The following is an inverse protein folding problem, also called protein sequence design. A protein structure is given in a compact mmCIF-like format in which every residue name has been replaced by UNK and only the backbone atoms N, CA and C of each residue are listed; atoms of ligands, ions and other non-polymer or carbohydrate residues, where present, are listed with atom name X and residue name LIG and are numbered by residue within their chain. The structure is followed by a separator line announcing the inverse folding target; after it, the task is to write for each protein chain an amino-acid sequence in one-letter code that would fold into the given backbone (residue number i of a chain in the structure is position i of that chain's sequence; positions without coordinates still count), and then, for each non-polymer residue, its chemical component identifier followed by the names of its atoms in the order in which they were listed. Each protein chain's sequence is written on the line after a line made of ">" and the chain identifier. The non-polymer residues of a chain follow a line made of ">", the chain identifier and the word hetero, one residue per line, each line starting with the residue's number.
data_IF_665015254359
#
_entry.id   IF_665015254359
#
_cell.length_a   1.000
_cell.length_b   1.000
_cell.length_c   1.000
_cell.angle_alpha   90.00
_cell.angle_beta   90.00
_cell.angle_gamma   90.00
#
_symmetry.space_group_name_H-M   'P 1'
#
loop_
_entity.id
_entity.type
_entity.pdbx_description
1 polymer ?
#
# COMPACT_ATOMS: atom_id res chain seq x y z
N UNK A 1 -18.10 9.18 -5.76
CA UNK A 1 -17.45 10.26 -5.16
C UNK A 1 -18.18 11.11 -4.67
N UNK A 2 -18.63 10.67 -3.20
CA UNK A 2 -19.07 12.10 -2.06
C UNK A 2 -18.24 12.00 -1.38
N UNK A 3 -16.78 11.58 -1.10
CA UNK A 3 -15.78 12.11 -0.05
C UNK A 3 -15.43 13.93 -0.56
N UNK A 4 -15.23 14.97 0.05
CA UNK A 4 -15.00 16.32 -0.19
C UNK A 4 -13.83 16.32 0.19
N UNK A 5 -13.13 17.62 -0.07
CA UNK A 5 -12.04 18.72 0.17
C UNK A 5 -11.58 18.12 1.76
N UNK A 6 -12.53 18.52 2.23
CA UNK A 6 -12.48 18.97 3.30
C UNK A 6 -12.59 17.02 4.66
N UNK A 7 -12.47 16.02 3.86
CA UNK A 7 -12.49 14.97 4.53
C UNK A 7 -10.88 14.78 4.59
N UNK A 8 -10.39 14.92 3.19
CA UNK A 8 -8.80 14.81 2.56
C UNK A 8 -7.72 16.03 3.80
N UNK A 9 -8.61 17.55 3.63
CA UNK A 9 -7.79 18.13 4.45
C UNK A 9 -7.62 17.95 6.25
N UNK A 10 -8.93 17.10 6.67
CA UNK A 10 -8.77 16.58 7.93
C UNK A 10 -8.09 15.37 8.04
N UNK A 11 -7.92 14.42 6.90
CA UNK A 11 -7.12 13.80 7.13
C UNK A 11 -5.48 13.60 6.83
N UNK A 12 -5.05 14.47 6.16
CA UNK A 12 -3.80 14.96 6.11
C UNK A 12 -3.05 15.53 6.80
N UNK A 13 -4.18 16.44 8.13
CA UNK A 13 -3.79 16.95 9.38
C UNK A 13 -3.54 15.64 10.10
N UNK A 14 -3.94 14.89 10.31
CA UNK A 14 -4.22 13.81 11.16
C UNK A 14 -3.22 12.82 10.98
N UNK A 15 -3.15 12.02 9.60
CA UNK A 15 -2.47 10.99 9.35
C UNK A 15 -1.14 11.17 9.03
N UNK A 16 0.19 11.12 10.00
CA UNK A 16 1.20 11.45 9.48
C UNK A 16 2.05 10.73 10.42
N UNK A 17 1.60 9.53 11.31
CA UNK A 17 2.28 8.79 11.44
C UNK A 17 3.46 7.67 10.73
N UNK A 18 4.61 7.44 10.97
CA UNK A 18 5.65 6.36 10.30
C UNK A 18 4.83 5.12 10.32
N UNK A 19 5.04 4.02 9.23
CA UNK A 19 4.71 2.78 9.34
C UNK A 19 5.76 2.28 10.85
N UNK A 20 6.99 2.77 10.78
CA UNK A 20 8.12 2.34 11.53
C UNK A 20 9.00 3.49 11.98
N UNK A 21 9.13 3.56 13.73
CA UNK A 21 9.86 4.76 13.84
C UNK A 21 10.97 4.57 13.81
N UNK A 22 11.50 3.02 14.09
CA UNK A 22 12.97 2.42 14.18
C UNK A 22 13.50 1.60 12.76
N UNK A 23 12.88 1.88 11.45
CA UNK A 23 13.18 0.80 10.93
C UNK A 23 12.60 2.01 9.41
N UNK A 24 13.45 2.39 8.35
CA UNK A 24 13.52 3.17 7.09
C UNK A 24 13.08 1.64 6.38
N UNK A 25 11.35 1.07 5.99
CA UNK A 25 11.60 -0.21 5.15
C UNK A 25 12.36 0.30 3.63
N UNK A 26 12.08 1.67 3.68
CA UNK A 26 13.02 1.59 2.02
C UNK A 26 14.07 0.74 1.39
N UNK A 27 15.22 1.49 2.95
CA UNK A 27 16.23 0.83 2.28
C UNK A 27 16.47 -0.69 2.26
N UNK A 28 15.78 -1.25 2.78
CA UNK A 28 15.70 -2.53 2.36
C UNK A 28 15.19 -2.78 0.94
N UNK A 29 14.32 -2.59 0.49
CA UNK A 29 13.84 -2.76 -1.12
C UNK A 29 14.73 -1.82 -2.43
N UNK A 30 15.12 -0.77 -1.94
CA UNK A 30 15.60 0.21 -3.02
C UNK A 30 16.91 -0.50 -3.34
N UNK A 31 17.70 -0.89 -2.33
CA UNK A 31 19.03 -2.16 -3.30
C UNK A 31 18.66 -2.91 -4.69
N UNK A 32 17.26 -3.47 -4.30
CA UNK A 32 16.71 -4.57 -4.85
C UNK A 32 16.02 -4.30 -6.05
N UNK A 33 15.62 -2.55 -6.55
CA UNK A 33 15.17 -1.91 -7.66
C UNK A 33 15.53 -0.57 -7.71
N UNK A 34 17.18 -0.67 -8.56
CA UNK A 34 18.06 0.44 -8.95
C UNK A 34 18.40 1.87 -8.25
N UNK A 35 18.12 1.22 -7.05
CA UNK A 35 18.08 2.70 -5.17
C UNK A 35 17.15 3.24 -5.35
N UNK A 36 15.77 2.72 -6.17
CA UNK A 36 14.55 3.45 -5.25
C UNK A 36 13.43 2.89 -4.79
N UNK A 37 13.24 2.79 -3.39
CA UNK A 37 12.09 2.21 -2.65
C UNK A 37 10.82 1.72 -4.18
N UNK A 38 10.38 0.33 -3.88
CA UNK A 38 9.58 -0.09 -4.87
C UNK A 38 8.39 0.89 -5.05
N UNK A 39 7.80 1.41 -3.35
CA UNK A 39 6.55 2.38 -3.25
C UNK A 39 7.06 3.13 -3.98
N UNK A 40 7.73 4.03 -4.13
CA UNK A 40 8.35 5.28 -4.91
C UNK A 40 8.30 5.28 -6.42
N UNK A 41 8.43 4.24 -7.01
CA UNK A 41 9.07 3.61 -7.94
C UNK A 41 7.28 3.28 -8.87
N UNK A 42 7.40 4.25 -9.92
CA UNK A 42 5.92 4.11 -10.79
C UNK A 42 6.08 2.76 -11.84
N UNK A 43 7.23 2.64 -11.98
CA UNK A 43 7.06 1.10 -13.23
C UNK A 43 6.50 0.13 -11.99
N UNK A 44 6.92 -0.08 -11.04
CA UNK A 44 6.52 -0.85 -9.73
C UNK A 44 4.53 -0.44 -8.88
N UNK A 45 4.61 0.79 -9.16
CA UNK A 45 3.17 1.43 -8.52
C UNK A 45 2.95 2.57 -8.86
N UNK A 46 1.62 2.95 -9.28
CA UNK A 46 1.24 4.47 -9.85
C UNK A 46 0.28 4.91 -9.02
N UNK A 47 0.39 5.81 -8.61
CA UNK A 47 0.06 6.39 -7.46
C UNK A 47 -1.38 7.00 -7.82
N UNK A 48 -2.77 6.41 -7.50
CA UNK A 48 -3.93 7.89 -7.84
C UNK A 48 -4.02 8.63 -6.76
N UNK A 49 -4.67 9.36 -7.23
CA UNK A 49 -5.33 10.48 -5.90
C UNK A 49 -6.86 10.69 -6.68
N UNK A 50 -7.78 10.58 -5.37
CA UNK A 50 -9.57 11.00 -6.16
C UNK A 50 -8.91 12.38 -6.27
N UNK A 51 -10.28 12.77 -7.23
CA UNK A 51 -10.37 14.43 -7.26
C UNK A 51 -10.40 15.51 -6.49
N UNK A 52 -11.26 14.84 -4.95
CA UNK A 52 -10.94 15.52 -3.84
C UNK A 52 -10.05 16.12 -3.16
N UNK A 53 -8.98 14.79 -3.01
CA UNK A 53 -7.35 14.77 -2.54
C UNK A 53 -6.57 15.42 -3.84
N UNK A 54 -6.81 15.63 -4.84
CA UNK A 54 -5.89 16.16 -6.01
C UNK A 54 -6.13 17.62 -6.08
N UNK A 55 -7.11 18.21 -5.41
CA UNK A 55 -7.27 19.45 -5.16
C UNK A 55 -6.90 19.88 -3.92
N UNK A 56 -6.69 19.03 -3.17
CA UNK A 56 -6.06 19.41 -1.52
C UNK A 56 -4.48 19.82 -2.24
N UNK A 57 -4.32 18.47 -2.37
CA UNK A 57 -2.65 18.37 -2.73
C UNK A 57 -1.77 19.23 -3.64
N UNK A 58 -2.46 19.49 -4.65
CA UNK A 58 -2.09 21.25 -5.81
C UNK A 58 -1.50 21.97 -5.18
N UNK A 59 -2.81 22.43 -3.56
CA UNK A 59 -2.78 23.61 -2.71
C UNK A 59 -1.34 22.97 -1.65
N UNK A 60 -1.08 22.56 -1.36
CA UNK A 60 -0.33 22.08 -0.15
C UNK A 60 1.30 22.20 -0.83
N UNK A 61 1.68 21.53 -2.10
CA UNK A 61 2.94 21.73 -2.67
C UNK A 61 3.28 20.86 -3.70
N UNK A 62 4.37 21.68 -4.55
CA UNK A 62 4.54 21.26 -6.15
C UNK A 62 5.49 19.73 -6.44
N UNK A 63 5.79 19.25 -5.01
CA UNK A 63 5.79 17.73 -5.12
C UNK A 63 5.16 16.85 -6.25
N UNK A 64 3.82 16.97 -6.57
CA UNK A 64 2.62 16.32 -7.22
C UNK A 64 2.58 16.76 -8.44
N UNK A 65 2.81 15.89 -9.91
CA UNK A 65 1.84 16.19 -10.84
C UNK A 65 1.61 15.11 -11.67
N UNK A 66 0.72 15.26 -12.44
CA UNK A 66 -0.17 14.15 -13.18
C UNK A 66 0.82 13.36 -14.16
N UNK A 67 0.57 11.97 -13.75
CA UNK A 67 1.51 10.94 -14.48
C UNK A 67 1.37 10.54 -15.83
N UNK A 68 2.19 10.47 -16.97
CA UNK A 68 2.01 10.27 -18.60
C UNK A 68 2.95 9.23 -18.60
N UNK A 69 2.54 7.88 -18.99
CA UNK A 69 3.10 6.78 -19.10
C UNK A 69 3.68 7.31 -20.45
N UNK A 70 5.21 6.49 -20.51
CA UNK A 70 5.84 6.12 -21.79
C UNK A 70 4.18 5.78 -23.12
N UNK A 71 4.10 6.47 -23.95
CA UNK A 71 2.99 5.94 -25.42
C UNK A 71 3.41 4.18 -25.53
N UNK A 72 4.83 3.71 -25.80
CA UNK A 72 5.49 2.69 -25.89
C UNK A 72 5.26 1.41 -24.67
N UNK A 73 4.78 1.94 -23.57
CA UNK A 73 4.70 0.70 -22.16
C UNK A 73 2.67 0.99 -22.17
N UNK A 74 2.39 0.03 -23.01
CA UNK A 74 1.30 -0.13 -23.26
C UNK A 74 0.65 -0.68 -21.97
N UNK A 75 1.16 -1.31 -21.25
CA UNK A 75 0.90 -1.40 -19.66
C UNK A 75 0.21 -0.33 -19.34
N UNK A 76 1.14 0.40 -18.80
CA UNK A 76 1.20 1.98 -18.29
C UNK A 76 0.02 2.84 -18.57
N UNK A 77 0.01 3.20 -20.07
CA UNK A 77 -0.99 2.98 -20.41
C UNK A 77 -2.85 2.97 -20.22
N UNK A 78 -2.25 1.43 -20.67
CA UNK A 78 -3.72 1.08 -20.03
C UNK A 78 -4.25 1.30 -17.93
N UNK A 79 -3.36 1.26 -17.63
CA UNK A 79 -3.40 0.90 -16.30
C UNK A 79 -3.82 2.69 -15.73
N UNK A 80 -2.89 3.56 -16.72
CA UNK A 80 -3.72 4.59 -16.45
C UNK A 80 -4.88 5.79 -16.91
N UNK A 81 -5.45 4.76 -17.53
CA UNK A 81 -6.17 5.43 -18.41
C UNK A 81 -8.00 4.71 -17.30
N UNK A 82 -7.78 3.30 -16.81
CA UNK A 82 -8.50 3.02 -16.08
C UNK A 82 -8.33 3.69 -14.54
N UNK A 83 -7.02 4.10 -14.34
CA UNK A 83 -7.09 4.54 -12.89
C UNK A 83 -7.80 6.05 -13.03
N UNK A 84 -7.61 6.69 -14.35
CA UNK A 84 -8.56 8.18 -14.86
C UNK A 84 -9.94 8.22 -14.75
N UNK A 85 -10.12 6.59 -14.64
CA UNK A 85 -12.13 6.56 -15.02
C UNK A 85 -12.94 7.47 -13.83
N UNK A 86 -11.97 7.60 -12.37
CA UNK A 86 -12.58 7.98 -11.20
C UNK A 86 -11.62 8.78 -10.90
N UNK A 87 -10.10 8.47 -10.85
CA UNK A 87 -9.32 8.75 -10.23
C UNK A 87 -7.99 9.65 -10.82
N UNK A 88 -7.26 10.43 -10.40
CA UNK A 88 -6.02 10.94 -11.21
C UNK A 88 -4.97 10.60 -10.97
N UNK A 89 -4.49 9.98 -12.04
CA UNK A 89 -3.02 8.94 -12.10
C UNK A 89 -1.76 10.14 -11.72
N UNK A 90 -1.21 10.09 -10.65
CA UNK A 90 -0.01 11.23 -9.96
C UNK A 90 1.53 9.90 -10.07
N UNK A 91 2.49 11.11 -10.16
CA UNK A 91 4.09 10.81 -9.59
C UNK A 91 4.64 11.99 -9.02
N UNK A 92 5.49 11.66 -8.25
CA UNK A 92 6.18 12.59 -7.03
C UNK A 92 7.29 12.63 -7.48
N UNK A 93 8.58 13.68 -7.15
CA UNK A 93 9.83 13.99 -7.63
C UNK A 93 10.74 12.82 -7.10
N UNK A 94 9.91 11.79 -6.55
CA UNK A 94 11.14 10.53 -6.79
C UNK A 94 11.31 10.95 -4.73
N UNK A 95 11.88 9.48 -4.03
CA UNK A 95 11.96 9.14 -2.61
C UNK A 95 13.07 10.71 -2.19
N UNK A 96 14.08 10.48 -3.05
CA UNK A 96 15.00 11.78 -2.66
C UNK A 96 14.29 13.43 -2.31
N UNK A 97 13.63 12.92 -2.78
CA UNK A 97 12.18 14.61 -2.19
C UNK A 97 11.08 14.34 -1.91
N UNK A 98 10.96 13.52 -0.96
CA UNK A 98 9.94 12.99 -0.79
C UNK A 98 9.32 13.78 0.45
N UNK A 99 8.23 14.78 0.51
CA UNK A 99 7.83 15.60 1.69
C UNK A 99 6.40 14.57 2.68
N UNK A 100 6.85 13.75 3.49
CA UNK A 100 6.44 12.67 3.91
C UNK A 100 4.76 13.38 4.24
N UNK A 101 4.88 14.46 4.98
CA UNK A 101 3.47 15.39 5.51
C UNK A 101 2.77 15.09 3.93
N UNK A 102 2.98 14.98 2.96
CA UNK A 102 1.88 15.66 1.83
C UNK A 102 2.15 14.71 0.75
N UNK A 103 2.67 13.57 1.07
CA UNK A 103 2.33 11.87 0.76
C UNK A 103 0.41 11.75 0.08
N UNK A 104 0.40 11.52 -1.13
CA UNK A 104 -0.89 10.74 -1.41
C UNK A 104 -1.64 9.70 -0.02
N UNK A 105 -2.47 9.75 -0.09
CA UNK A 105 -3.46 9.08 0.57
C UNK A 105 -3.05 7.36 0.38
N UNK A 106 -2.45 7.13 -0.95
CA UNK A 106 -1.81 5.41 -2.07
C UNK A 106 -0.54 5.54 -0.84
N UNK A 107 0.35 6.76 -1.18
CA UNK A 107 2.19 6.71 -0.97
C UNK A 107 1.61 6.69 0.84
N UNK A 108 0.99 7.26 1.64
CA UNK A 108 0.83 7.31 2.76
C UNK A 108 0.68 5.94 3.80
N UNK A 109 -0.60 5.03 2.93
CA UNK A 109 -1.01 4.26 3.35
C UNK A 109 -0.53 2.71 3.29
N UNK A 110 0.33 3.04 2.09
CA UNK A 110 1.11 1.59 1.16
C UNK A 110 2.24 1.02 2.18
N UNK A 111 2.01 -0.42 1.93
CA UNK A 111 1.33 -1.36 1.36
C UNK A 111 -0.21 -1.69 2.20
N UNK A 112 -0.74 -0.97 2.63
CA UNK A 112 -1.73 -1.24 3.46
C UNK A 112 -3.13 -0.74 2.64
N UNK A 113 -4.04 -1.67 2.61
CA UNK A 113 -5.61 -0.89 2.84
C UNK A 113 -6.83 -1.54 3.21
N UNK A 114 -7.80 -1.25 3.58
CA UNK A 114 -8.63 -1.23 4.68
C UNK A 114 -9.53 -2.32 4.72
N UNK A 115 -9.26 -3.37 5.10
CA UNK A 115 -9.69 -4.84 5.25
C UNK A 115 -11.27 -4.86 5.33
N UNK A 116 -12.49 -4.72 4.45
CA UNK A 116 -13.70 -5.41 4.76
C UNK A 116 -13.92 -6.89 4.83
N UNK A 117 -14.72 -7.54 5.74
CA UNK A 117 -15.68 -8.75 5.94
C UNK A 117 -16.46 -8.91 4.93
N UNK A 118 -16.80 -10.16 4.30
CA UNK A 118 -18.04 -10.00 3.46
C UNK A 118 -19.26 -9.61 4.41
N UNK A 119 -19.79 -9.38 5.39
CA UNK A 119 -20.53 -8.34 5.51
C UNK A 119 -20.51 -6.60 6.03
N UNK A 120 -19.11 -6.34 5.44
CA UNK A 120 -18.82 -4.88 5.15
C UNK A 120 -18.16 -4.01 6.39
N UNK A 121 -17.91 -5.26 7.19
CA UNK A 121 -17.15 -4.82 8.59
C UNK A 121 -15.63 -4.55 7.96
N UNK A 122 -15.43 -3.27 8.48
CA UNK A 122 -13.61 -2.79 8.43
C UNK A 122 -13.04 -3.42 9.37
N UNK A 123 -13.00 -4.29 9.38
CA UNK A 123 -11.59 -5.33 10.94
C UNK A 123 -10.15 -4.68 10.73
N UNK A 124 -9.69 -4.44 10.44
CA UNK A 124 -8.31 -3.71 10.16
C UNK A 124 -7.23 -3.96 8.35
N UNK A 125 -6.28 -3.56 8.71
CA UNK A 125 -4.91 -3.49 7.49
C UNK A 125 -4.83 -4.62 6.65
N UNK A 126 -5.43 -4.96 5.64
CA UNK A 126 -4.58 -5.79 4.52
C UNK A 126 -4.01 -5.46 3.98
N UNK A 127 -2.83 -5.76 2.87
CA UNK A 127 -1.98 -5.47 2.20
C UNK A 127 -2.21 -5.85 0.89
N UNK A 128 -1.76 -5.18 0.49
CA UNK A 128 -1.45 -5.01 -1.55
C UNK A 128 -0.28 -6.53 -2.00
N UNK A 129 -0.96 -8.02 -2.14
CA UNK A 129 -0.79 -8.90 -1.99
C UNK A 129 0.33 -8.65 -3.35
N UNK A 130 0.35 -8.65 -4.39
CA UNK A 130 0.92 -8.05 -5.97
C UNK A 130 2.41 -7.41 -5.21
N UNK A 131 3.00 -6.98 -3.88
CA UNK A 131 3.80 -6.72 -3.39
C UNK A 131 4.56 -7.69 -2.91
N UNK A 132 3.95 -9.01 -2.29
CA UNK A 132 4.80 -10.06 -1.36
C UNK A 132 6.16 -10.27 -1.77
N UNK A 133 6.70 -10.37 -2.98
CA UNK A 133 7.57 -10.48 -3.37
C UNK A 133 8.87 -9.11 -3.43
N UNK A 134 8.52 -8.06 -2.97
CA UNK A 134 9.60 -7.03 -2.77
C UNK A 134 8.87 -6.03 -2.30
N UNK A 135 8.16 -6.08 -1.36
CA UNK A 135 7.56 -5.23 0.14
C UNK A 135 8.15 -5.64 1.12
N UNK A 136 9.30 -4.85 1.67
CA UNK A 136 10.06 -5.31 3.23
C UNK A 136 9.24 -5.65 4.08
N UNK A 137 7.93 -3.86 3.89
CA UNK A 137 7.01 -4.41 5.15
C UNK A 137 6.11 -5.53 5.62
N UNK A 138 5.85 -6.52 4.43
CA UNK A 138 4.68 -7.61 4.03
C UNK A 138 5.38 -8.45 4.75
N UNK A 139 6.85 -9.20 4.85
CA UNK A 139 7.56 -10.12 5.07
C UNK A 139 7.98 -9.51 6.89
N UNK A 140 7.42 -8.36 7.45
CA UNK A 140 7.81 -7.42 8.61
C UNK A 140 6.82 -6.80 9.04
N UNK A 141 5.51 -7.44 9.22
CA UNK A 141 4.30 -6.92 10.25
C UNK A 141 4.49 -6.20 11.48
N UNK A 142 5.10 -7.11 12.22
CA UNK A 142 5.62 -6.53 13.54
C UNK A 142 6.42 -5.00 13.94
N UNK A 143 6.92 -4.50 12.34
CA UNK A 143 7.46 -3.19 12.52
C UNK A 143 5.90 -2.35 12.56
N UNK A 144 4.83 -2.19 11.83
CA UNK A 144 3.88 -1.55 12.30
C UNK A 144 3.75 -1.00 13.44
N UNK A 145 3.64 0.46 13.92
CA UNK A 145 3.68 1.34 15.11
C UNK A 145 1.77 1.06 15.00
N UNK A 146 1.28 1.42 16.45
CA UNK A 146 0.30 1.02 17.24
C UNK A 146 -0.58 3.14 16.47
N UNK A 147 0.22 3.59 16.25
CA UNK A 147 -0.01 5.29 15.86
C UNK A 147 -0.54 5.25 14.32
N UNK A 148 0.68 4.46 13.62
CA UNK A 148 0.19 4.55 12.51
C UNK A 148 -1.46 3.66 12.36
N UNK A 149 -1.68 2.52 12.40
CA UNK A 149 -2.64 1.56 12.36
C UNK A 149 -3.72 2.73 12.96
N UNK A 150 -3.33 3.22 14.22
CA UNK A 150 -4.86 4.35 14.59
C UNK A 150 -5.20 5.33 13.45
N UNK A 151 -4.23 6.08 13.28
CA UNK A 151 -4.44 6.82 11.92
C UNK A 151 -4.90 5.95 10.67
N UNK A 152 -4.31 5.60 10.08
CA UNK A 152 -4.95 4.68 9.26
C UNK A 152 -6.85 4.47 9.10
N UNK A 153 -6.67 3.50 10.41
CA UNK A 153 -8.37 3.35 11.11
C UNK A 153 -8.90 4.44 10.66
N UNK A 154 -8.69 5.71 11.23
CA UNK A 154 -9.21 6.60 11.57
C UNK A 154 -9.75 7.37 10.12
N UNK A 155 -8.43 7.21 9.18
CA UNK A 155 -9.34 8.15 8.04
C UNK A 155 -9.49 6.81 7.46
N UNK A 156 -9.11 5.96 6.78
CA UNK A 156 -10.62 4.71 6.07
C UNK A 156 -11.84 5.17 6.58
N UNK A 157 -12.11 4.71 7.57
CA UNK A 157 -13.37 4.35 8.60
C UNK A 157 -13.84 5.93 7.98
N UNK A 158 -13.47 7.14 7.85
CA UNK A 158 -13.95 8.38 7.70
C UNK A 158 -14.54 8.98 6.43
N UNK A 159 -13.48 8.08 5.53
CA UNK A 159 -13.69 7.37 3.64
C UNK A 159 -14.87 6.85 3.30
N UNK A 160 -15.04 5.64 3.77
CA UNK A 160 -16.03 4.45 4.09
C UNK A 160 -17.30 5.00 4.31
N UNK A 161 -17.14 5.96 5.47
CA UNK A 161 -18.88 6.37 6.30
C UNK A 161 -19.21 7.32 5.16
N UNK A 162 -18.62 8.18 4.16
CA UNK A 162 -19.10 9.24 3.48
C UNK A 162 -19.17 9.04 2.52
N UNK A 163 -18.13 8.07 1.59
CA UNK A 163 -18.56 7.32 0.41
C UNK A 163 -18.57 6.22 -0.72
N UNK A 164 -19.59 5.79 -0.76
CA UNK A 164 -20.23 4.65 -0.91
C UNK A 164 -19.32 3.95 -2.30
N UNK A 165 -18.77 4.78 -3.31
CA UNK A 165 -17.43 4.34 -3.96
C UNK A 165 -16.08 3.26 -3.59
N UNK A 166 -15.99 4.38 -2.23
CA UNK A 166 -14.18 3.85 -1.54
C UNK A 166 -14.90 2.66 -0.80
N UNK A 167 -16.12 2.42 -0.02
CA UNK A 167 -16.74 1.31 0.34
C UNK A 167 -16.97 -0.11 -0.50
N UNK A 168 -17.39 0.42 -1.55
CA UNK A 168 -17.47 -0.68 -2.58
C UNK A 168 -15.97 -1.03 -3.44
N UNK A 169 -15.15 -0.07 -3.38
CA UNK A 169 -14.03 -0.34 -4.10
C UNK A 169 -12.86 -1.02 -3.04
N UNK A 170 -13.03 -1.13 -1.64
CA UNK A 170 -12.35 -1.55 -0.50
C UNK A 170 -13.37 -3.17 -0.35
N UNK A 171 -14.69 -3.41 -0.64
CA UNK A 171 -15.28 -4.06 -0.22
C UNK A 171 -15.17 -5.39 -1.67
N UNK A 172 -14.56 -4.68 -2.86
CA UNK A 172 -14.20 -5.80 -3.88
C UNK A 172 -12.72 -5.86 -3.44
N UNK A 173 -11.62 -4.84 -3.34
CA UNK A 173 -11.05 -5.39 -2.98
C UNK A 173 -10.18 -6.80 -2.27
N UNK A 174 -10.95 -6.87 -0.78
CA UNK A 174 -11.29 -7.51 0.24
C UNK A 174 -11.57 -8.58 -0.25
N UNK A 175 -12.74 -8.80 -1.65
CA UNK A 175 -13.85 -10.09 -1.92
C UNK A 175 -12.18 -11.08 -2.72
N UNK A 176 -11.88 -9.85 -3.33
CA UNK A 176 -10.44 -10.38 -4.67
C UNK A 176 -9.08 -11.16 -3.38
N UNK A 177 -8.82 -10.36 -2.80
CA UNK A 177 -7.71 -11.14 -1.80
C UNK A 177 -8.54 -12.89 -1.23
N UNK A 178 -9.65 -12.19 -0.62
CA UNK A 178 -10.26 -13.93 -0.31
C UNK A 178 -9.88 -14.85 -1.77
N UNK A 179 -10.65 -14.77 -2.83
CA UNK A 179 -10.79 -15.47 -3.74
C UNK A 179 -9.36 -16.15 -3.77
N UNK A 180 -8.05 -15.13 -3.89
CA UNK A 180 -6.87 -15.36 -4.15
C UNK A 180 -6.31 -16.29 -3.20
N UNK A 181 -6.55 -16.27 -2.32
CA UNK A 181 -5.80 -16.55 -0.56
C UNK A 181 -6.43 -18.05 -0.85
N UNK A 182 -7.89 -18.59 -0.78
CA UNK A 182 -8.22 -19.38 -0.50
C UNK A 182 -7.77 -20.37 -1.62
N UNK A 183 -7.68 -19.94 -3.25
CA UNK A 183 -6.68 -21.02 -4.29
C UNK A 183 -5.95 -21.22 -3.91
N UNK A 184 -4.67 -20.22 -3.14
CA UNK A 184 -3.56 -20.86 -2.74
C UNK A 184 -3.58 -21.65 -1.45
N UNK A 185 -4.73 -21.74 -0.84
CA UNK A 185 -4.61 -22.14 0.69
C UNK A 185 -3.80 -21.74 1.56
N UNK A 186 -3.72 -20.30 1.83
CA UNK A 186 -3.16 -19.39 2.37
C UNK A 186 -3.83 -18.62 2.89
N UNK A 187 -3.50 -18.28 4.76
CA UNK A 187 -3.95 -17.38 5.28
C UNK A 187 -3.98 -15.84 4.89
N UNK A 188 -4.99 -15.06 5.39
CA UNK A 188 -5.06 -13.87 4.98
C UNK A 188 -4.39 -12.82 5.79
N UNK A 189 -3.24 -12.32 6.24
CA UNK A 189 -2.83 -11.71 7.80
C UNK A 189 -3.54 -10.20 7.35
N UNK A 190 -4.01 -9.82 8.50
CA UNK A 190 -4.73 -8.85 8.83
C UNK A 190 -4.14 -8.14 10.01
N UNK A 191 -3.47 -7.10 10.28
CA UNK A 191 -3.24 -6.16 11.56
C UNK A 191 -4.70 -5.66 12.07
N UNK A 192 -5.05 -5.47 13.21
CA UNK A 192 -6.61 -4.84 13.47
C UNK A 192 -6.31 -3.32 13.80
N UNK A 193 -7.69 -3.35 14.01
CA UNK A 193 -7.89 -1.98 14.27
C UNK A 193 -7.13 -1.55 15.46
N UNK A 194 -6.69 -2.06 16.23
CA UNK A 194 -5.92 -1.91 18.17
C UNK A 194 -4.38 -2.05 17.75
N UNK A 195 -4.07 -2.83 16.20
CA UNK A 195 -2.71 -3.34 16.52
C UNK A 195 -2.18 -4.53 16.52
N UNK A 196 -3.52 -5.54 16.94
CA UNK A 196 -3.14 -6.70 17.06
C UNK A 196 -2.99 -7.48 15.65
N UNK A 197 -2.87 -8.99 15.67
CA UNK A 197 -2.53 -9.65 14.22
C UNK A 197 -4.52 -10.51 14.49
N UNK A 198 -4.86 -10.60 13.34
CA UNK A 198 -5.68 -11.34 12.78
C UNK A 198 -5.48 -12.41 11.64
N UNK A 199 -5.95 -13.59 11.30
CA UNK A 199 -6.03 -13.71 10.41
C UNK A 199 -7.28 -14.46 9.64
N UNK A 200 -7.49 -14.42 8.02
CA UNK A 200 -8.72 -15.11 7.51
C UNK A 200 -8.19 -16.35 6.97
N UNK A 201 -8.95 -17.15 7.63
CA UNK A 201 -8.53 -18.45 6.68
C UNK A 201 -9.15 -18.89 5.65
N UNK A 202 -7.79 -19.32 4.74
CA UNK A 202 -9.02 -20.00 3.30
C UNK A 202 -9.99 -21.10 3.09
N UNK A 203 -10.76 -20.79 2.14
CA UNK A 203 -12.13 -21.68 1.72
C UNK A 203 -12.53 -21.88 3.22
N UNK A 204 -12.88 -21.17 4.52
CA UNK A 204 -13.72 -21.13 5.27
C UNK A 204 -15.15 -20.34 5.23
N UNK A 205 -14.73 -19.57 4.21
CA UNK A 205 -15.67 -18.40 3.74
C UNK A 205 -15.91 -17.28 4.60
N UNK A 206 -14.27 -16.77 4.46
CA UNK A 206 -14.16 -15.84 5.40
C UNK A 206 -13.84 -15.62 7.04
N UNK A 207 -13.75 -16.79 7.66
CA UNK A 207 -13.38 -16.91 9.04
C UNK A 207 -12.06 -16.61 9.59
N UNK A 208 -12.50 -15.28 10.41
CA UNK A 208 -11.28 -14.65 11.38
C UNK A 208 -11.31 -15.20 12.22
N UNK A 209 -9.85 -15.41 12.75
CA UNK A 209 -9.67 -16.01 13.76
C UNK A 209 -8.01 -15.08 14.54
N UNK A 210 -7.59 -14.89 15.31
CA UNK A 210 -6.83 -14.23 16.27
C UNK A 210 -5.81 -15.21 15.78
N UNK A 211 -4.49 -14.58 15.38
CA UNK A 211 -2.77 -14.81 15.02
C UNK A 211 -1.92 -14.62 16.00
N UNK A 212 -1.02 -15.60 16.08
CA UNK A 212 0.75 -15.10 15.92
C UNK A 212 0.96 -14.24 14.53
N UNK A 213 1.72 -13.37 15.14
CA UNK A 213 2.57 -12.47 14.02
C UNK A 213 3.87 -13.44 13.07
N UNK A 214 4.19 -14.83 13.81
CA UNK A 214 4.88 -15.69 13.27
C UNK A 214 4.04 -16.74 12.57
N UNK A 215 2.96 -16.68 12.72
CA UNK A 215 2.20 -17.63 11.79
C UNK A 215 2.03 -16.88 10.55
N UNK A 216 2.55 -15.35 10.49
CA UNK A 216 3.16 -14.90 8.81
C UNK A 216 3.45 -15.68 8.04
N UNK A 217 3.32 -15.66 6.65
CA UNK A 217 4.87 -15.68 5.73
C UNK A 217 5.96 -14.65 5.54
N UNK A 218 6.88 -14.99 5.16
CA UNK A 218 7.62 -14.38 4.72
C UNK A 218 8.11 -14.23 2.76
N UNK A 219 8.55 -13.85 2.44
CA UNK A 219 8.49 -13.68 1.23
C UNK A 219 10.06 -12.72 0.29
N UNK A 220 10.16 -13.70 -1.17
CA UNK A 220 11.08 -13.29 -1.95
C UNK A 220 12.49 -13.12 -1.41
N UNK A 221 13.44 -12.34 -0.91
CA UNK A 221 14.62 -11.74 -0.42
C UNK A 221 14.40 -11.66 0.95
N UNK A 222 13.14 -11.50 1.35
CA UNK A 222 13.07 -10.87 3.05
C UNK A 222 12.92 -12.13 3.99
N UNK A 223 12.43 -13.73 3.11
CA UNK A 223 12.85 -14.85 4.50
C UNK A 223 14.19 -15.13 5.40
N UNK A 224 14.63 -14.52 4.64
CA UNK A 224 16.44 -14.41 5.39
C UNK A 224 17.57 -13.58 5.44
N UNK A 225 18.51 -13.22 5.82
CA UNK A 225 19.42 -12.42 6.02
C UNK A 225 20.23 -12.80 5.08
N UNK A 226 20.37 -14.34 4.83
CA UNK A 226 21.20 -14.67 3.86
C UNK A 226 20.53 -14.93 1.91
N UNK A 227 19.39 -14.83 2.02
CA UNK A 227 18.43 -14.81 0.52
C UNK A 227 18.46 -13.41 0.15
N UNK A 228 18.32 -12.53 1.84
CA UNK A 228 18.25 -11.27 1.18
C UNK A 228 19.99 -10.68 0.32
N UNK A 229 21.37 -11.08 1.22
CA UNK A 229 22.33 -10.75 1.14
C UNK A 229 22.55 -11.14 -0.66
N UNK A 230 21.76 -12.36 -0.79
CA UNK A 230 22.05 -13.36 -2.39
C UNK A 230 21.74 -12.05 -3.77
N UNK A 231 20.41 -11.46 -3.01
CA UNK A 231 19.96 -10.91 -3.65
C UNK A 231 20.16 -9.68 -4.67
N UNK A 232 20.55 -8.67 -3.19
CA UNK A 232 21.27 -7.67 -3.60
C UNK A 232 22.66 -7.54 -4.59
N UNK A 233 23.37 -8.68 -4.27
CA UNK A 233 24.36 -9.00 -5.06
C UNK A 233 24.36 -9.48 -6.00
N UNK A 234 23.08 -10.19 -7.11
CA UNK A 234 22.82 -10.02 -7.98
C UNK A 234 22.06 -9.62 -8.73
N UNK A 235 21.12 -7.99 -7.85
CA UNK A 235 20.81 -7.20 -8.27
C UNK A 235 22.30 -6.11 -8.68
N UNK A 236 22.87 -5.86 -7.98
CA UNK A 236 24.04 -4.97 -8.37
C UNK A 236 25.15 -5.54 -9.69
N UNK A 237 24.88 -6.59 -9.81
CA UNK A 237 25.46 -7.00 -11.35
C UNK A 237 24.50 -7.02 -12.70
N UNK A 238 23.36 -7.03 -12.47
CA UNK A 238 22.52 -6.70 -13.42
C UNK A 238 22.43 -4.86 -13.85
N UNK A 239 22.00 -4.11 -12.73
CA UNK A 239 21.97 -2.85 -12.81
C UNK A 239 23.60 -2.28 -13.27
N UNK A 240 24.94 -2.80 -12.98
CA UNK A 240 26.08 -2.68 -13.40
C UNK A 240 26.08 -3.08 -15.13
N UNK A 241 25.42 -3.74 -15.51
CA UNK A 241 25.54 -4.17 -16.84
C UNK A 241 24.43 -3.46 -17.79
N UNK A 242 23.72 -2.82 -17.35
CA UNK A 242 22.35 -1.75 -18.00
C UNK A 242 23.18 -0.33 -17.87
N UNK A 243 24.22 0.37 -17.29
CA UNK A 243 24.46 1.38 -17.22
C UNK A 243 25.86 1.16 -18.69
#
# INVERSE_FOLDING_TARGET
>A
MTARKKHFETIYRNFNASISEKYDCGQFCAPLNNGDPVCCDVENAIPAASPPEWKVIKKRTKLWKKYKPDPDDKHAVAEVKDINETCVACVCKGAAKCERDNRLMACRSFPFFPYLTKEGEFIGLGYYWIFEDRCWVISNLQIVEHAFVKEFVDAYQMLIDVDEGEFEAFMEQSAQMRRIFSRRNEIIPIIDREGGYLKVLPKSGGKVEIADVKEFSKFGPFVSDKAYKKEVKRMEKIFAEID
#
